data_IF_626258326606
#
_entry.id   IF_626258326606
#
_cell.length_a   1.000
_cell.length_b   1.000
_cell.length_c   1.000
_cell.angle_alpha   90.00
_cell.angle_beta   90.00
_cell.angle_gamma   90.00
#
_symmetry.space_group_name_H-M   'P 1'
#
loop_
_entity.id
_entity.type
_entity.pdbx_description
1 polymer ?
#
# COMPACT_ATOMS: atom_id res chain seq x y z
N UNK A 1 -13.85 -5.48 28.38
CA UNK A 1 -14.11 -5.39 26.72
C UNK A 1 -13.02 -4.80 26.14
N UNK A 2 -12.69 -5.35 24.98
CA UNK A 2 -11.58 -4.83 24.21
C UNK A 2 -12.87 -4.20 23.10
N UNK A 3 -13.25 -2.68 23.39
CA UNK A 3 -13.81 -2.14 21.82
C UNK A 3 -13.04 -2.30 20.53
N UNK A 4 -13.83 -2.89 19.79
CA UNK A 4 -13.66 -3.68 18.20
C UNK A 4 -13.01 -1.85 17.77
N UNK A 5 -12.26 -1.98 17.30
CA UNK A 5 -11.53 -0.82 16.30
C UNK A 5 -12.61 -0.42 15.17
N UNK A 6 -13.16 0.70 15.03
CA UNK A 6 -14.12 1.20 13.89
C UNK A 6 -13.15 1.09 12.46
N UNK A 7 -13.79 1.20 11.68
CA UNK A 7 -12.77 1.16 10.22
C UNK A 7 -11.65 2.03 10.14
N UNK A 8 -11.96 3.08 10.71
CA UNK A 8 -11.63 4.82 10.28
C UNK A 8 -10.58 4.63 11.18
N UNK A 9 -10.72 4.34 12.70
CA UNK A 9 -9.48 4.09 13.47
C UNK A 9 -8.37 2.76 12.75
N UNK A 10 -8.73 1.93 12.37
CA UNK A 10 -7.98 0.83 11.94
C UNK A 10 -6.88 1.37 10.94
N UNK A 11 -7.77 2.11 10.12
CA UNK A 11 -6.94 2.88 8.56
C UNK A 11 -5.96 3.69 9.08
N UNK A 12 -6.39 4.88 10.00
CA UNK A 12 -5.52 5.85 11.21
C UNK A 12 -4.18 5.08 11.56
N UNK A 13 -4.35 4.02 12.18
CA UNK A 13 -3.15 3.16 12.48
C UNK A 13 -2.25 2.62 11.78
N UNK A 14 -2.87 2.25 10.51
CA UNK A 14 -2.10 1.55 9.48
C UNK A 14 -0.76 2.77 9.14
N UNK A 15 -1.93 3.89 9.14
CA UNK A 15 -1.11 5.12 8.03
C UNK A 15 0.01 5.83 9.32
N UNK A 16 -0.64 5.89 10.47
CA UNK A 16 0.40 5.83 11.53
C UNK A 16 1.53 5.35 11.66
N UNK A 17 1.42 4.13 11.40
CA UNK A 17 2.67 3.02 11.56
C UNK A 17 3.48 3.10 10.43
N UNK A 18 3.08 3.38 8.90
CA UNK A 18 3.41 3.20 8.03
C UNK A 18 4.32 4.79 7.67
N UNK A 19 4.03 5.74 7.90
CA UNK A 19 4.40 6.83 8.16
C UNK A 19 5.61 7.33 9.08
N UNK A 20 5.18 6.45 10.16
CA UNK A 20 6.42 6.29 11.03
C UNK A 20 7.77 5.86 10.66
N UNK A 21 7.26 4.45 9.91
CA UNK A 21 8.66 3.51 9.22
C UNK A 21 9.14 4.47 7.93
N UNK A 22 8.69 5.47 7.73
CA UNK A 22 9.29 5.99 6.61
C UNK A 22 9.96 7.39 7.09
N UNK A 23 9.79 7.95 8.42
CA UNK A 23 11.29 8.95 8.84
C UNK A 23 12.07 8.79 8.77
N UNK A 24 12.81 7.27 8.59
CA UNK A 24 14.01 6.69 8.93
C UNK A 24 14.12 6.29 7.25
N UNK A 25 14.15 6.54 6.78
CA UNK A 25 14.37 6.32 4.90
C UNK A 25 15.01 7.98 4.22
N UNK A 26 16.72 7.87 4.19
CA UNK A 26 16.97 8.83 3.34
C UNK A 26 16.32 8.61 1.36
N UNK A 27 15.13 8.90 1.29
CA UNK A 27 14.45 9.41 0.06
C UNK A 27 13.94 10.60 0.03
N UNK A 28 13.42 11.60 -1.03
CA UNK A 28 12.83 12.58 -0.78
C UNK A 28 11.20 12.45 -0.78
N UNK A 29 10.76 11.43 -1.52
CA UNK A 29 9.46 11.11 -1.54
C UNK A 29 8.95 10.57 -0.31
N UNK A 30 9.51 9.79 0.84
CA UNK A 30 9.42 8.75 1.67
C UNK A 30 9.46 10.16 3.03
N UNK A 31 9.97 11.44 3.21
CA UNK A 31 10.02 12.72 3.38
C UNK A 31 8.84 13.74 3.32
N UNK A 32 8.50 13.85 2.32
CA UNK A 32 7.25 14.42 1.52
C UNK A 32 5.79 13.44 1.86
N UNK A 33 5.87 12.22 2.01
CA UNK A 33 4.66 11.46 2.35
C UNK A 33 4.88 12.22 4.08
N UNK A 34 5.49 11.57 4.93
CA UNK A 34 5.44 11.65 6.40
C UNK A 34 4.97 13.46 6.33
N UNK A 35 5.77 14.22 6.19
CA UNK A 35 5.42 15.64 6.10
C UNK A 35 3.93 15.83 5.90
N UNK A 36 3.41 15.36 4.53
CA UNK A 36 2.12 15.41 4.29
C UNK A 36 1.03 14.62 5.08
N UNK A 37 1.27 13.89 5.82
CA UNK A 37 0.59 12.83 6.45
C UNK A 37 0.41 13.55 7.86
N UNK A 38 1.37 14.28 8.43
CA UNK A 38 1.78 14.90 9.52
C UNK A 38 0.60 16.50 9.56
N UNK A 39 0.22 16.81 8.58
CA UNK A 39 -0.54 18.18 8.29
C UNK A 39 -1.62 17.36 7.95
N UNK A 40 -2.10 16.13 7.64
CA UNK A 40 -3.50 15.80 7.37
C UNK A 40 -4.31 14.54 8.52
N UNK A 41 -3.33 14.12 8.85
CA UNK A 41 -3.85 13.15 10.24
C UNK A 41 -4.69 13.96 11.55
N UNK A 42 -4.57 15.09 11.77
CA UNK A 42 -5.50 15.50 12.49
C UNK A 42 -6.88 15.94 11.90
N UNK A 43 -6.81 16.06 10.92
CA UNK A 43 -8.20 16.55 10.16
C UNK A 43 -9.08 14.76 10.12
N UNK A 44 -7.89 13.66 10.00
CA UNK A 44 -8.99 11.91 10.30
C UNK A 44 -9.21 11.71 11.32
N UNK A 45 -8.51 12.17 12.63
CA UNK A 45 -8.57 11.93 13.99
C UNK A 45 -9.30 12.67 14.60
N UNK A 46 -9.98 13.79 14.18
CA UNK A 46 -10.78 14.70 15.07
C UNK A 46 -11.53 15.08 13.47
N UNK A 47 -12.29 14.78 12.65
CA UNK A 47 -13.14 14.97 11.51
C UNK A 47 -13.84 16.26 12.22
N UNK A 48 -13.73 17.38 11.12
CA UNK A 48 -15.07 18.40 10.71
C UNK A 48 -16.30 18.07 11.45
N UNK A 49 -17.27 19.14 11.60
CA UNK A 49 -18.35 18.74 12.11
C UNK A 49 -19.48 18.73 10.13
N UNK A 50 -19.83 17.72 10.68
CA UNK A 50 -20.98 17.56 9.48
C UNK A 50 -20.29 16.16 8.46
N UNK A 51 -19.11 16.03 8.41
CA UNK A 51 -18.39 14.54 7.85
C UNK A 51 -18.63 13.21 8.23
N UNK A 52 -19.24 12.48 7.34
CA UNK A 52 -19.67 10.85 8.61
C UNK A 52 -17.61 10.09 8.44
N UNK A 53 -18.05 9.52 9.52
CA UNK A 53 -16.40 8.75 9.71
C UNK A 53 -16.40 7.89 8.61
N UNK A 54 -17.91 7.46 7.90
CA UNK A 54 -17.79 6.02 7.06
C UNK A 54 -16.88 6.98 5.82
N UNK A 55 -17.63 8.08 5.57
CA UNK A 55 -17.26 8.99 4.08
C UNK A 55 -15.62 9.07 4.34
N UNK A 56 -15.06 9.25 5.08
CA UNK A 56 -13.24 9.17 5.54
C UNK A 56 -12.66 7.80 5.62
N UNK A 57 -13.44 7.00 6.12
CA UNK A 57 -12.74 5.56 6.06
C UNK A 57 -12.66 4.91 4.66
N UNK A 58 -14.02 5.37 3.49
CA UNK A 58 -13.87 4.99 2.22
C UNK A 58 -12.44 5.55 1.29
N UNK A 59 -12.75 7.17 1.81
CA UNK A 59 -11.50 8.09 0.86
C UNK A 59 -10.25 6.88 1.35
N UNK A 60 -9.50 6.91 2.81
CA UNK A 60 -8.57 6.49 3.51
C UNK A 60 -8.48 4.79 2.91
N UNK A 61 -9.05 4.27 2.82
CA UNK A 61 -9.03 2.75 2.61
C UNK A 61 -8.91 3.08 0.90
N UNK A 62 -9.65 4.29 -0.10
CA UNK A 62 -9.07 4.53 -1.36
C UNK A 62 -7.69 4.95 -1.21
N UNK A 63 -6.87 5.38 -0.81
CA UNK A 63 -5.42 6.25 -0.35
C UNK A 63 -4.76 4.88 -0.13
N UNK A 64 -4.94 3.94 1.01
CA UNK A 64 -4.33 2.78 0.58
C UNK A 64 -3.58 1.85 0.22
N UNK A 65 -5.08 1.60 -1.24
CA UNK A 65 -4.75 1.24 -2.95
C UNK A 65 -3.85 2.12 -3.51
N UNK A 66 -4.00 3.00 -3.24
CA UNK A 66 -2.96 3.99 -3.86
C UNK A 66 -1.96 4.39 -3.70
N UNK A 67 -1.82 3.86 -2.54
CA UNK A 67 -0.23 4.25 -2.11
C UNK A 67 1.07 3.88 -2.56
N UNK A 68 0.64 2.30 -3.06
CA UNK A 68 1.88 1.57 -4.06
C UNK A 68 1.87 2.62 -5.35
N UNK A 69 1.49 3.13 -5.79
CA UNK A 69 1.49 4.16 -6.94
C UNK A 69 2.41 5.30 -6.30
N UNK A 70 2.27 6.28 -5.47
CA UNK A 70 3.14 7.13 -4.68
C UNK A 70 4.63 6.70 -4.52
N UNK A 71 4.48 5.28 -4.09
CA UNK A 71 5.94 5.19 -3.40
C UNK A 71 6.61 4.52 -4.93
N UNK A 72 6.52 4.51 -6.00
CA UNK A 72 7.13 4.23 -7.34
C UNK A 72 8.13 4.87 -7.40
N UNK A 73 7.99 6.57 -7.24
CA UNK A 73 9.00 8.28 -7.17
C UNK A 73 10.19 7.39 -6.20
N UNK A 74 10.11 6.34 -5.39
CA UNK A 74 10.96 6.22 -3.85
C UNK A 74 12.30 5.56 -5.09
N UNK A 75 13.53 5.69 -4.51
CA UNK A 75 14.48 4.48 -4.94
C UNK A 75 14.32 3.24 -5.07
N UNK A 76 14.77 2.39 -5.55
CA UNK A 76 14.44 0.98 -5.27
C UNK A 76 14.76 0.72 -3.76
N UNK A 77 16.14 0.34 -3.46
CA UNK A 77 15.33 0.05 -1.98
C UNK A 77 14.63 1.05 -0.91
N UNK A 78 14.69 1.92 -0.32
CA UNK A 78 13.98 2.90 0.07
C UNK A 78 11.94 2.36 -0.52
N UNK A 79 12.03 2.25 -1.35
CA UNK A 79 10.45 1.50 -2.17
C UNK A 79 10.22 0.18 -1.73
N UNK A 80 11.36 -0.69 -1.36
CA UNK A 80 11.11 -1.45 -0.53
C UNK A 80 11.13 -1.89 0.60
N UNK A 81 11.86 -1.18 1.74
CA UNK A 81 11.62 -0.78 2.56
C UNK A 81 9.65 -0.17 3.22
N UNK A 82 10.08 0.66 2.35
CA UNK A 82 8.09 1.26 2.43
C UNK A 82 7.21 0.31 1.97
N UNK A 83 7.09 -0.67 1.04
CA UNK A 83 6.27 -1.59 0.74
C UNK A 83 5.93 -2.31 1.74
N UNK A 84 7.21 -2.97 2.70
CA UNK A 84 7.65 -3.93 3.37
C UNK A 84 6.87 -3.23 4.88
N UNK A 85 6.82 -1.82 5.28
CA UNK A 85 6.51 -1.18 6.42
C UNK A 85 4.70 -1.40 5.97
N UNK A 86 3.88 -0.67 4.53
CA UNK A 86 3.48 -0.68 4.36
C UNK A 86 2.16 -2.05 5.00
N UNK A 87 2.49 -3.34 4.47
CA UNK A 87 2.53 -4.90 4.61
C UNK A 87 2.33 -5.34 6.24
N UNK A 88 3.10 -4.30 6.48
CA UNK A 88 3.25 -4.54 8.06
C UNK A 88 2.34 -3.73 9.20
N UNK A 89 2.23 -2.91 8.49
CA UNK A 89 1.45 -2.13 9.21
C UNK A 89 -0.98 -2.22 8.71
N UNK A 90 -0.45 -2.94 7.64
CA UNK A 90 -1.89 -3.36 6.98
C UNK A 90 -2.44 -4.80 8.02
N UNK A 91 -1.20 -5.49 7.93
CA UNK A 91 -1.74 -7.00 8.62
C UNK A 91 -1.68 -6.62 10.23
N UNK A 92 -0.69 -5.23 10.78
CA UNK A 92 -1.35 -5.56 12.04
C UNK A 92 -3.21 -4.68 12.75
N UNK A 93 -3.33 -3.75 11.96
CA UNK A 93 -4.25 -2.74 11.83
C UNK A 93 -5.90 -2.93 11.09
N UNK A 94 -5.36 -3.73 9.80
CA UNK A 94 -6.21 -3.86 8.47
C UNK A 94 -6.07 -5.11 7.89
N UNK A 95 -5.73 -6.41 8.92
CA UNK A 95 -6.07 -7.95 7.75
C UNK A 95 -6.89 -7.93 7.14
N UNK A 96 -8.27 -7.82 7.00
CA UNK A 96 -9.14 -7.66 5.92
C UNK A 96 -9.38 -7.43 4.47
N UNK A 97 -8.09 -6.14 4.94
CA UNK A 97 -7.94 -5.37 3.62
C UNK A 97 -7.20 -6.74 2.62
N UNK A 98 -5.74 -6.83 3.31
CA UNK A 98 -4.91 -7.48 3.08
C UNK A 98 -5.60 -8.72 2.36
N UNK A 99 -6.59 -9.69 2.86
CA UNK A 99 -7.38 -10.77 2.29
C UNK A 99 -8.09 -10.48 0.55
N UNK A 100 -8.58 -9.45 0.75
CA UNK A 100 -8.99 -8.45 -0.41
C UNK A 100 -7.81 -8.64 -1.71
N UNK A 101 -7.26 -7.87 -1.16
CA UNK A 101 -5.57 -7.79 -2.11
C UNK A 101 -4.97 -8.58 -2.60
N UNK A 102 -5.13 -9.85 -1.69
CA UNK A 102 -4.53 -11.07 -2.19
C UNK A 102 -5.90 -12.00 -3.28
N UNK A 103 -6.61 -11.55 -3.05
CA UNK A 103 -7.65 -12.34 -4.17
C UNK A 103 -7.72 -11.18 -5.60
N UNK A 104 -7.38 -10.05 -5.50
CA UNK A 104 -7.18 -9.20 -6.66
C UNK A 104 -5.41 -9.66 -7.38
N UNK A 105 -4.90 -9.93 -6.60
CA UNK A 105 -3.48 -10.60 -6.80
C UNK A 105 -3.95 -11.80 -7.98
N UNK A 106 -4.44 -13.16 -7.11
CA UNK A 106 -4.97 -13.94 -7.49
C UNK A 106 -5.46 -13.94 -8.94
N UNK A 107 -6.89 -12.90 -9.17
CA UNK A 107 -7.45 -12.89 -10.61
C UNK A 107 -6.57 -12.20 -11.66
N UNK A 108 -5.75 -11.63 -11.26
CA UNK A 108 -3.93 -10.75 -12.12
C UNK A 108 -3.64 -11.69 -12.91
N UNK A 109 -3.24 -13.07 -11.51
CA UNK A 109 -2.12 -13.93 -12.09
C UNK A 109 -3.33 -14.75 -13.27
N UNK A 110 -4.02 -15.46 -12.29
CA UNK A 110 -5.02 -16.35 -13.20
C UNK A 110 -5.66 -15.77 -14.68
N UNK A 111 -5.82 -14.42 -14.90
CA UNK A 111 -6.27 -13.89 -16.14
C UNK A 111 -4.56 -14.18 -16.82
N UNK A 112 -3.46 -13.79 -16.46
CA UNK A 112 -2.34 -13.86 -17.41
C UNK A 112 -1.99 -12.29 -17.57
N UNK A 113 -2.62 -11.35 -17.24
CA UNK A 113 -2.10 -9.66 -18.05
C UNK A 113 -3.09 -8.93 -17.15
N UNK A 114 -1.90 -7.81 -16.64
CA UNK A 114 -2.59 -6.30 -16.19
C UNK A 114 -3.28 -6.02 -17.54
N UNK A 115 -4.47 -4.98 -16.52
CA UNK A 115 -5.49 -3.95 -17.37
C UNK A 115 -4.88 -2.47 -17.05
N UNK A 116 -3.83 -2.17 -15.97
CA UNK A 116 -4.17 -0.84 -16.22
C UNK A 116 -3.06 -0.26 -15.05
N UNK A 117 -2.53 0.51 -14.85
CA UNK A 117 -1.93 1.46 -13.88
C UNK A 117 -2.20 0.44 -12.32
N UNK A 118 -3.39 0.95 -11.95
CA UNK A 118 -3.98 0.25 -10.61
C UNK A 118 -3.51 -1.26 -10.37
N UNK A 119 -3.61 -2.03 -11.29
CA UNK A 119 -3.07 -3.67 -11.45
C UNK A 119 -1.30 -3.44 -11.55
N UNK A 120 -0.75 -2.64 -12.34
CA UNK A 120 0.84 -2.43 -12.33
C UNK A 120 1.37 -2.17 -10.96
N UNK A 121 0.87 -1.28 -10.48
CA UNK A 121 1.23 -0.61 -9.23
C UNK A 121 0.96 -1.57 -8.15
N UNK A 122 0.11 -2.54 -8.23
CA UNK A 122 -0.29 -3.25 -6.84
C UNK A 122 0.24 -4.74 -7.26
N UNK A 123 1.08 -4.85 -8.26
CA UNK A 123 1.93 -6.21 -8.67
C UNK A 123 3.75 -6.00 -8.13
N UNK A 124 3.71 -4.63 -8.66
CA UNK A 124 4.97 -4.36 -8.59
C UNK A 124 5.22 -3.74 -6.71
N UNK A 125 4.40 -3.31 -6.26
CA UNK A 125 4.36 -3.51 -4.92
C UNK A 125 4.48 -5.18 -4.24
N UNK A 126 3.78 -5.65 -5.03
CA UNK A 126 4.19 -7.68 -4.34
C UNK A 126 5.55 -7.89 -4.73
N UNK A 127 5.71 -7.87 -5.49
CA UNK A 127 7.01 -7.53 -6.06
C UNK A 127 8.35 -7.37 -5.09
N UNK A 128 7.87 -5.69 -4.60
CA UNK A 128 9.02 -4.97 -4.09
C UNK A 128 8.91 -5.67 -2.80
N UNK A 129 7.71 -6.22 -2.02
CA UNK A 129 7.57 -6.64 -0.50
C UNK A 129 8.63 -8.31 -0.76
N UNK A 130 8.02 -9.49 -1.53
CA UNK A 130 8.56 -10.52 -1.17
C UNK A 130 10.43 -10.58 -1.69
N UNK A 131 10.93 -9.31 -2.55
CA UNK A 131 12.26 -9.59 -3.22
C UNK A 131 12.93 -9.22 -1.66
N UNK A 132 12.58 -9.09 -0.75
CA UNK A 132 13.01 -8.13 0.78
C UNK A 132 12.70 -9.86 1.61
N UNK A 133 11.90 -10.80 0.82
CA UNK A 133 12.47 -12.24 2.00
C UNK A 133 12.94 -13.05 1.14
N UNK A 134 14.42 -13.65 1.62
CA UNK A 134 15.08 -14.61 1.43
C UNK A 134 14.08 -15.93 -0.02
N UNK A 135 14.01 -15.65 -1.63
CA UNK A 135 14.18 -16.96 -2.49
C UNK A 135 13.25 -16.21 -3.32
N UNK A 136 13.71 -16.70 -4.73
CA UNK A 136 13.37 -16.69 -5.72
C UNK A 136 12.33 -17.45 -5.81
N UNK A 137 11.14 -17.45 -5.69
CA UNK A 137 9.67 -18.16 -5.46
C UNK A 137 9.16 -18.25 -7.16
N UNK A 138 8.30 -18.92 -7.44
CA UNK A 138 8.28 -19.27 -9.01
C UNK A 138 6.89 -18.65 -8.54
N UNK A 139 6.34 -17.85 -7.39
CA UNK A 139 5.26 -16.51 -7.60
C UNK A 139 5.76 -15.28 -8.00
N UNK A 140 7.19 -15.52 -7.28
CA UNK A 140 8.32 -14.04 -7.93
C UNK A 140 8.67 -14.02 -9.59
N UNK A 141 8.89 -14.87 -10.72
CA UNK A 141 8.56 -15.20 -11.35
C UNK A 141 7.89 -15.12 -12.10
N UNK A 142 6.99 -15.13 -11.73
CA UNK A 142 5.31 -15.29 -12.66
C UNK A 142 4.97 -13.70 -12.16
N UNK A 143 4.83 -12.92 -11.33
CA UNK A 143 4.96 -11.49 -11.29
C UNK A 143 5.81 -10.56 -11.69
N UNK A 144 6.81 -10.92 -12.21
CA UNK A 144 8.18 -10.28 -13.15
C UNK A 144 7.40 -10.29 -14.53
N UNK A 145 7.00 -11.90 -14.92
CA UNK A 145 6.25 -11.84 -16.63
C UNK A 145 5.24 -10.96 -16.79
N UNK A 146 4.13 -10.72 -15.66
CA UNK A 146 3.36 -9.90 -15.98
C UNK A 146 3.61 -8.59 -15.95
N UNK A 147 4.72 -8.12 -15.02
CA UNK A 147 5.05 -6.51 -15.71
C UNK A 147 5.56 -6.34 -16.74
N UNK A 148 6.46 -7.26 -16.75
CA UNK A 148 7.51 -7.05 -18.59
C UNK A 148 6.49 -7.15 -19.92
N UNK A 149 5.41 -8.07 -19.50
CA UNK A 149 4.18 -7.93 -20.58
C UNK A 149 3.23 -6.68 -20.52
N UNK A 150 3.43 -6.02 -19.52
CA UNK A 150 2.64 -4.75 -19.70
C UNK A 150 3.30 -3.96 -19.75
N UNK A 151 4.85 -3.62 -19.82
CA UNK A 151 5.59 -2.54 -20.07
C UNK A 151 5.81 -2.37 -21.31
N UNK A 152 6.63 -4.29 -22.18
CA UNK A 152 6.73 -3.69 -23.40
C UNK A 152 5.01 -3.67 -24.42
N UNK A 153 4.17 -3.55 -24.08
CA UNK A 153 3.24 -2.88 -24.49
C UNK A 153 2.58 -1.54 -24.35
N UNK A 154 3.63 -0.57 -23.44
CA UNK A 154 3.38 0.62 -23.31
C UNK A 154 4.56 1.22 -24.22
N UNK A 155 5.07 0.65 -24.55
CA UNK A 155 6.77 0.86 -25.62
C UNK A 155 6.45 1.17 -26.78
#
# INVERSE_FOLDING_TARGET
>A
MVKRLDKLARLLAVFDEFHHALEGLDDSTSRRLAENWAGVRPQYAEPPAGIPRSALAAGMEQGLRETPMLMQAMNPEARRHAAKALASATLAHYPDFLAKTAERITKVKARGSIRGESEFHLIRSRVDELEGASGQSIDLQQLYKLLDAYEGRSA
#
